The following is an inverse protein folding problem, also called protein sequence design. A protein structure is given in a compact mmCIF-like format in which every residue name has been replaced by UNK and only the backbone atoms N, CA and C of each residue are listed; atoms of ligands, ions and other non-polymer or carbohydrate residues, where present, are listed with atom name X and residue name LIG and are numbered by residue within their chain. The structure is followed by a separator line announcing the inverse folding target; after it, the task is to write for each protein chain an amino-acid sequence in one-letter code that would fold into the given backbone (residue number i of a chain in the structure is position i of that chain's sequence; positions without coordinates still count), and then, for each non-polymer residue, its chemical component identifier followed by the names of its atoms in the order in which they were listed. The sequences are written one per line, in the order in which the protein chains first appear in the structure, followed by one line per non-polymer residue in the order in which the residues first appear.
data_IF_520107549591
#
_entry.id   IF_520107549591
#
_cell.length_a   1.000
_cell.length_b   1.000
_cell.length_c   1.000
_cell.angle_alpha   90.00
_cell.angle_beta   90.00
_cell.angle_gamma   90.00
#
_symmetry.space_group_name_H-M   'P 1'
#
loop_
_entity.id
_entity.type
_entity.pdbx_description
1 polymer ?
#
# COMPACT_ATOMS: atom_id res chain seq x y z
N UNK A 1 11.75 -8.32 14.34
CA UNK A 1 11.52 -9.86 14.18
C UNK A 1 12.88 -10.38 13.84
N UNK A 2 13.57 -11.35 14.48
CA UNK A 2 14.57 -12.14 13.57
C UNK A 2 13.66 -13.38 13.41
N UNK A 3 13.48 -13.96 12.27
CA UNK A 3 12.96 -15.06 11.98
C UNK A 3 13.70 -16.45 12.96
N UNK A 4 12.61 -17.24 13.11
CA UNK A 4 13.15 -18.37 13.49
C UNK A 4 13.46 -19.52 12.80
N UNK A 5 14.04 -19.46 12.93
CA UNK A 5 15.23 -20.69 11.56
C UNK A 5 14.23 -21.87 11.07
N UNK A 6 14.27 -22.44 10.23
CA UNK A 6 13.01 -23.34 9.69
C UNK A 6 11.49 -22.96 9.74
N UNK A 7 10.39 -22.26 10.57
CA UNK A 7 9.56 -21.77 10.31
C UNK A 7 9.19 -20.23 9.86
N UNK A 8 10.06 -20.35 8.77
CA UNK A 8 9.52 -18.98 8.05
C UNK A 8 9.18 -19.34 6.55
N UNK A 9 8.41 -19.10 6.07
CA UNK A 9 8.75 -18.92 4.41
C UNK A 9 8.62 -17.80 3.70
N UNK A 10 9.51 -18.36 2.65
CA UNK A 10 10.05 -17.18 1.74
C UNK A 10 9.02 -17.23 0.55
N UNK A 11 9.20 -16.06 -0.46
CA UNK A 11 8.27 -16.14 -1.12
C UNK A 11 8.38 -16.97 -2.72
N UNK A 12 9.68 -17.27 -2.73
CA UNK A 12 10.51 -18.32 -3.67
C UNK A 12 9.78 -19.90 -2.84
N UNK A 13 9.86 -20.09 -1.56
CA UNK A 13 9.42 -21.29 -1.48
C UNK A 13 8.09 -21.64 -1.51
N UNK A 14 6.93 -20.65 -1.07
CA UNK A 14 6.03 -20.55 -1.44
C UNK A 14 5.49 -20.67 -2.88
N UNK A 15 5.60 -20.03 -3.84
CA UNK A 15 5.49 -20.30 -4.94
C UNK A 15 5.74 -21.39 -5.39
N UNK A 16 7.16 -21.93 -4.86
CA UNK A 16 7.60 -23.70 -5.66
C UNK A 16 6.09 -24.66 -4.73
N UNK A 17 6.14 -24.64 -3.56
CA UNK A 17 4.93 -25.12 -3.07
C UNK A 17 3.50 -25.01 -4.02
N UNK A 18 2.91 -23.76 -4.78
CA UNK A 18 1.93 -23.73 -5.67
C UNK A 18 2.28 -24.36 -6.55
N UNK A 19 3.21 -23.68 -7.47
CA UNK A 19 3.69 -24.03 -8.75
C UNK A 19 4.03 -25.18 -8.99
N UNK A 20 4.90 -25.74 -8.48
CA UNK A 20 5.74 -26.53 -8.64
C UNK A 20 7.25 -26.31 -8.58
N UNK A 21 8.41 -26.64 -7.92
CA UNK A 21 9.76 -26.64 -8.19
C UNK A 21 10.33 -26.30 -9.43
N UNK A 22 9.93 -27.14 -10.24
CA UNK A 22 10.54 -26.87 -11.52
C UNK A 22 9.76 -25.98 -12.64
N UNK A 23 8.90 -24.87 -12.29
CA UNK A 23 8.05 -23.99 -12.75
C UNK A 23 8.58 -23.15 -12.30
N UNK A 24 9.31 -22.84 -11.33
CA UNK A 24 9.67 -21.35 -10.75
C UNK A 24 11.35 -21.13 -10.26
N UNK A 25 11.84 -20.14 -11.07
CA UNK A 25 13.00 -19.73 -11.09
C UNK A 25 13.39 -18.74 -10.33
N UNK A 26 14.52 -18.73 -9.84
CA UNK A 26 15.55 -17.25 -8.69
C UNK A 26 16.04 -16.73 -10.04
N UNK A 27 16.03 -15.19 -10.21
CA UNK A 27 17.05 -14.59 -10.89
C UNK A 27 17.87 -14.13 -9.31
N UNK A 28 18.84 -14.03 -10.00
CA UNK A 28 19.96 -12.87 -9.17
C UNK A 28 20.46 -12.05 -9.53
N UNK A 29 20.45 -10.72 -9.02
CA UNK A 29 21.07 -10.06 -9.52
C UNK A 29 22.64 -9.27 -8.81
N UNK A 30 23.48 -9.48 -9.52
CA UNK A 30 24.68 -9.07 -9.25
C UNK A 30 25.22 -7.65 -8.80
N UNK A 31 26.48 -7.94 -7.65
CA UNK A 31 26.51 -6.49 -7.69
C UNK A 31 26.82 -5.12 -8.31
N UNK A 32 26.69 -5.48 -9.32
CA UNK A 32 26.92 -4.58 -10.63
C UNK A 32 25.86 -4.55 -11.42
N UNK A 33 24.77 -4.87 -10.90
CA UNK A 33 23.22 -4.69 -11.20
C UNK A 33 22.92 -6.19 -12.42
N UNK A 34 23.90 -6.24 -12.95
CA UNK A 34 23.86 -7.42 -13.71
C UNK A 34 22.80 -9.02 -13.44
N UNK A 35 22.22 -9.28 -14.31
CA UNK A 35 21.26 -10.30 -13.95
C UNK A 35 20.51 -10.91 -15.49
N UNK A 36 20.31 -12.55 -15.86
CA UNK A 36 19.64 -12.86 -16.55
C UNK A 36 18.68 -12.71 -17.90
N UNK A 37 18.72 -11.58 -18.21
CA UNK A 37 17.56 -11.01 -19.23
C UNK A 37 17.01 -12.01 -19.86
N UNK A 38 17.52 -13.19 -20.34
CA UNK A 38 16.88 -14.17 -21.32
C UNK A 38 15.94 -15.15 -20.88
N UNK A 39 16.29 -14.86 -19.10
CA UNK A 39 15.36 -15.88 -18.32
C UNK A 39 13.94 -14.82 -17.61
N UNK A 40 14.61 -13.46 -17.68
CA UNK A 40 13.30 -12.75 -17.67
C UNK A 40 12.60 -12.36 -19.19
N UNK A 41 12.83 -12.33 -19.92
CA UNK A 41 11.91 -12.32 -21.46
C UNK A 41 11.31 -13.66 -21.70
N UNK A 42 11.65 -14.74 -21.21
CA UNK A 42 11.46 -16.22 -21.30
C UNK A 42 9.98 -16.38 -20.76
N UNK A 43 10.06 -16.11 -19.32
CA UNK A 43 9.07 -16.01 -18.05
C UNK A 43 7.60 -15.53 -18.61
N UNK A 44 6.79 -16.82 -18.16
CA UNK A 44 5.33 -16.26 -18.34
C UNK A 44 4.94 -15.30 -17.28
N UNK A 45 5.78 -15.31 -16.69
CA UNK A 45 5.78 -14.17 -15.51
C UNK A 45 6.58 -13.83 -14.39
N UNK A 46 6.48 -12.37 -14.47
CA UNK A 46 7.93 -11.98 -13.23
C UNK A 46 8.06 -11.41 -12.20
N UNK A 47 7.84 -12.02 -11.01
CA UNK A 47 7.85 -11.07 -9.89
C UNK A 47 8.78 -10.75 -9.31
N UNK A 48 8.75 -9.30 -9.53
CA UNK A 48 9.82 -8.74 -8.58
C UNK A 48 10.03 -7.84 -6.96
N UNK A 49 10.72 -8.97 -5.74
CA UNK A 49 10.55 -8.09 -4.35
C UNK A 49 10.67 -6.90 -3.79
N UNK A 50 10.50 -6.26 -3.85
CA UNK A 50 11.14 -5.09 -3.19
C UNK A 50 11.21 -4.65 -2.22
N UNK A 51 11.89 -3.47 -1.59
CA UNK A 51 11.80 -3.07 0.02
C UNK A 51 12.55 -3.00 0.62
N UNK A 52 12.05 -2.40 2.03
CA UNK A 52 13.52 -2.30 3.04
C UNK A 52 13.72 -3.11 3.97
N UNK A 53 15.08 -3.06 4.29
CA UNK A 53 15.35 -4.14 5.53
C UNK A 53 16.07 -3.45 6.88
N UNK A 54 16.23 -3.84 7.89
CA UNK A 54 16.62 -3.37 9.07
C UNK A 54 17.62 -2.15 8.63
N UNK A 55 18.50 -2.41 7.66
CA UNK A 55 19.81 -1.31 7.31
C UNK A 55 19.19 0.00 6.86
N UNK A 56 17.69 -0.04 6.42
CA UNK A 56 17.58 1.07 5.68
C UNK A 56 15.86 1.40 6.00
N UNK A 57 15.25 0.80 7.07
CA UNK A 57 14.54 1.11 7.63
C UNK A 57 14.02 0.55 9.22
N UNK A 58 14.30 1.27 9.84
CA UNK A 58 14.52 1.11 11.77
C UNK A 58 14.08 1.92 12.78
N UNK A 59 13.98 1.97 13.96
CA UNK A 59 13.84 2.57 15.10
C UNK A 59 14.82 3.03 15.00
N UNK A 60 14.71 4.76 15.41
CA UNK A 60 15.57 5.93 15.65
C UNK A 60 16.08 6.39 14.34
N UNK A 61 15.19 5.93 12.95
CA UNK A 61 16.04 6.46 11.87
C UNK A 61 14.93 6.77 10.88
N UNK A 62 14.85 7.65 9.58
CA UNK A 62 13.90 7.49 9.07
C UNK A 62 14.33 6.89 7.86
N UNK A 63 13.55 6.15 7.02
CA UNK A 63 13.81 5.50 5.83
C UNK A 63 13.23 6.54 4.66
N UNK A 64 13.50 6.62 3.14
CA UNK A 64 13.68 7.24 2.34
C UNK A 64 12.58 6.79 1.76
N UNK A 65 11.39 8.17 1.39
CA UNK A 65 10.40 8.05 0.57
C UNK A 65 10.41 7.24 -0.85
N UNK A 66 11.32 7.39 -1.31
CA UNK A 66 11.88 6.09 -2.13
C UNK A 66 12.29 5.11 -1.89
N UNK A 67 11.78 3.59 -2.52
CA UNK A 67 12.50 2.45 -2.30
C UNK A 67 14.49 2.58 -1.92
N UNK A 68 15.16 2.15 -1.51
CA UNK A 68 16.23 1.82 -1.64
C UNK A 68 17.03 1.77 -3.28
N UNK A 69 18.46 2.18 -3.31
CA UNK A 69 18.94 2.97 -4.41
C UNK A 69 19.20 1.58 -5.33
N UNK A 70 18.85 1.56 -6.80
CA UNK A 70 18.11 0.53 -7.73
C UNK A 70 17.63 -0.14 -8.01
N UNK A 71 16.51 -0.06 -7.06
CA UNK A 71 15.31 -0.99 -7.06
C UNK A 71 14.63 -0.26 -8.32
N UNK A 72 14.11 1.10 -8.07
CA UNK A 72 13.19 1.35 -9.16
C UNK A 72 14.09 1.26 -10.52
N UNK A 73 15.47 1.30 -10.79
CA UNK A 73 15.70 0.87 -12.22
C UNK A 73 15.61 -0.37 -12.37
N UNK A 74 15.52 -1.50 -11.62
CA UNK A 74 15.38 -2.69 -11.75
C UNK A 74 13.96 -3.09 -11.82
N UNK A 75 13.26 -2.53 -11.51
CA UNK A 75 11.73 -2.75 -12.11
C UNK A 75 11.64 -2.28 -13.15
N UNK A 76 12.06 -1.20 -13.82
CA UNK A 76 11.83 -0.68 -15.32
C UNK A 76 12.68 -1.59 -15.54
N UNK A 77 13.75 -1.85 -15.66
CA UNK A 77 14.79 -2.79 -16.09
C UNK A 77 14.14 -4.47 -16.65
N UNK A 78 13.51 -5.11 -15.62
CA UNK A 78 12.45 -6.09 -15.40
C UNK A 78 10.91 -5.82 -16.64
N UNK A 79 10.52 -5.01 -16.33
CA UNK A 79 9.36 -4.11 -16.90
C UNK A 79 9.56 -4.02 -18.57
N UNK A 80 10.68 -3.57 -19.25
CA UNK A 80 11.10 -3.47 -20.06
C UNK A 80 11.63 -4.61 -20.63
N UNK A 81 11.54 -5.78 -20.43
CA UNK A 81 11.83 -7.31 -21.01
C UNK A 81 10.52 -8.12 -20.67
N UNK A 82 9.58 -8.02 -19.65
CA UNK A 82 8.70 -8.74 -19.70
C UNK A 82 7.16 -8.02 -19.43
N UNK A 83 6.08 -8.00 -19.98
CA UNK A 83 4.84 -7.54 -20.17
C UNK A 83 4.01 -8.14 -18.91
N UNK A 84 4.76 -9.19 -18.25
CA UNK A 84 3.80 -9.43 -17.13
C UNK A 84 4.27 -9.24 -15.64
N UNK A 85 4.52 -8.34 -15.91
CA UNK A 85 5.20 -7.43 -14.01
C UNK A 85 4.83 -7.64 -13.24
N UNK A 86 4.92 -8.13 -11.50
CA UNK A 86 4.25 -8.00 -10.81
C UNK A 86 5.17 -7.55 -9.98
N UNK A 87 5.18 -6.47 -9.07
CA UNK A 87 6.33 -5.73 -8.03
C UNK A 87 5.14 -6.42 -6.75
N UNK A 88 6.00 -6.92 -5.80
CA UNK A 88 6.14 -6.96 -4.01
C UNK A 88 6.64 -5.69 -3.59
N UNK A 89 5.88 -5.16 -2.78
CA UNK A 89 6.90 -4.37 -2.08
C UNK A 89 6.68 -4.30 -0.66
N UNK A 90 7.55 -4.67 0.39
CA UNK A 90 7.51 -4.55 0.98
C UNK A 90 8.19 -3.32 2.23
N UNK A 91 7.63 -2.65 3.14
CA UNK A 91 7.74 -1.50 3.34
C UNK A 91 6.80 -1.39 4.75
N UNK A 92 7.13 -0.90 5.69
CA UNK A 92 6.20 -0.20 7.07
C UNK A 92 4.94 1.02 6.13
N UNK A 93 5.73 1.64 5.47
CA UNK A 93 4.55 2.96 5.23
C UNK A 93 4.72 2.89 3.65
N UNK A 94 3.81 4.26 3.10
CA UNK A 94 4.17 4.57 1.23
C UNK A 94 5.48 5.06 1.36
N UNK A 95 5.81 4.07 -0.12
CA UNK A 95 6.93 4.55 -1.33
C UNK A 95 6.50 5.64 -2.59
N UNK A 96 7.30 5.89 -2.90
CA UNK A 96 7.01 6.73 -4.13
C UNK A 96 7.04 5.43 -5.14
N UNK A 97 6.46 5.36 -6.62
CA UNK A 97 6.23 4.53 -7.16
C UNK A 97 6.27 5.05 -8.50
N UNK A 98 7.45 5.57 -9.21
CA UNK A 98 7.76 6.09 -10.53
C UNK A 98 7.48 5.15 -11.56
N UNK A 99 7.67 3.99 -11.15
CA UNK A 99 7.57 2.61 -12.79
C UNK A 99 5.87 2.41 -12.32
N UNK A 100 5.08 2.53 -12.06
CA UNK A 100 3.80 2.31 -11.57
C UNK A 100 2.97 1.55 -12.69
N UNK A 101 3.05 2.68 -14.02
CA UNK A 101 2.00 2.41 -15.50
C UNK A 101 3.23 1.62 -16.36
N UNK A 102 4.43 0.85 -15.58
CA UNK A 102 4.91 0.43 -16.05
C UNK A 102 4.69 -1.41 -15.90
N UNK A 103 4.29 -1.70 -15.00
CA UNK A 103 4.44 -2.64 -14.44
C UNK A 103 2.35 -3.57 -14.16
N UNK A 104 2.24 -4.64 -14.51
CA UNK A 104 1.15 -5.53 -14.23
C UNK A 104 0.40 -5.11 -12.91
N UNK A 105 0.65 -5.21 -12.03
CA UNK A 105 0.22 -5.33 -10.72
C UNK A 105 1.63 -4.63 -9.97
N UNK A 106 1.24 -4.57 -8.39
CA UNK A 106 1.77 -4.67 -7.05
C UNK A 106 1.41 -4.75 -6.28
N UNK A 107 1.89 -5.61 -5.30
CA UNK A 107 0.58 -6.14 -3.90
C UNK A 107 2.21 -5.21 -2.82
N UNK A 108 1.53 -4.49 -1.75
CA UNK A 108 1.91 -4.19 -0.86
C UNK A 108 1.71 -4.93 -0.01
N UNK A 109 2.68 -5.70 0.31
CA UNK A 109 3.01 -6.74 1.44
C UNK A 109 3.21 -6.26 2.50
N UNK A 110 3.91 -4.99 2.98
CA UNK A 110 3.94 -4.90 4.35
C UNK A 110 5.06 -5.20 4.68
N UNK A 111 5.04 -5.77 6.27
CA UNK A 111 5.92 -7.27 6.80
C UNK A 111 4.91 -7.87 7.15
N UNK A 112 4.93 -8.63 6.12
CA UNK A 112 3.48 -9.86 6.51
C UNK A 112 4.38 -11.18 7.35
N UNK A 113 5.34 -10.67 8.00
CA UNK A 113 6.06 -11.87 9.21
C UNK A 113 5.97 -13.31 9.03
N UNK A 114 6.28 -13.81 9.62
CA UNK A 114 6.97 -15.65 9.03
C UNK A 114 6.33 -16.10 7.92
N UNK A 115 4.50 -16.41 7.58
CA UNK A 115 4.05 -16.96 7.02
C UNK A 115 3.77 -15.94 5.64
N UNK A 116 3.93 -14.95 5.31
CA UNK A 116 4.50 -14.37 4.48
C UNK A 116 4.56 -14.83 3.03
N UNK A 117 5.81 -15.52 3.23
CA UNK A 117 5.54 -16.00 1.78
C UNK A 117 4.87 -17.02 1.00
N UNK A 118 4.11 -18.06 1.74
CA UNK A 118 2.63 -18.52 1.50
C UNK A 118 1.24 -18.00 1.00
N UNK A 119 1.60 -16.71 1.98
CA UNK A 119 0.45 -15.94 1.84
C UNK A 119 0.49 -15.17 0.42
N UNK A 120 1.88 -14.75 0.32
CA UNK A 120 2.22 -14.15 -1.24
C UNK A 120 1.68 -14.93 -2.33
N UNK A 121 2.23 -16.23 -2.17
CA UNK A 121 1.50 -16.68 -3.27
C UNK A 121 0.53 -17.94 -3.30
N UNK A 122 -0.04 -17.84 -2.31
CA UNK A 122 -1.46 -18.20 -2.21
C UNK A 122 -2.42 -16.97 -3.46
N UNK A 123 -2.05 -15.76 -2.77
CA UNK A 123 -2.79 -14.66 -3.50
C UNK A 123 -1.92 -14.46 -5.05
N UNK A 124 -0.71 -14.32 -5.41
CA UNK A 124 -0.53 -14.31 -6.56
C UNK A 124 -0.55 -15.68 -7.37
N UNK A 125 -1.28 -16.41 -7.16
CA UNK A 125 -1.14 -17.62 -7.48
C UNK A 125 -3.13 -17.95 -7.91
N UNK A 126 -4.22 -17.03 -7.65
CA UNK A 126 -5.65 -17.11 -7.27
C UNK A 126 -6.34 -18.27 -6.18
N UNK A 127 -5.44 -18.21 -5.24
CA UNK A 127 -5.83 -19.74 -4.34
C UNK A 127 -6.75 -18.87 -3.20
N UNK A 128 -6.41 -17.51 -3.13
CA UNK A 128 -6.72 -16.63 -2.29
C UNK A 128 -7.43 -15.32 -3.03
N UNK A 129 -8.12 -14.67 -2.63
CA UNK A 129 -8.78 -13.44 -2.79
C UNK A 129 -7.58 -12.19 -2.20
N UNK A 130 -7.22 -11.18 -2.71
CA UNK A 130 -7.23 -10.46 -2.10
C UNK A 130 -7.79 -9.93 -1.38
N UNK A 131 -8.06 -9.09 0.27
CA UNK A 131 -9.12 -8.34 0.93
C UNK A 131 -9.06 -7.09 1.32
N UNK A 132 -6.95 -6.96 1.51
CA UNK A 132 -6.67 -6.09 2.15
C UNK A 132 -6.91 -4.62 1.76
N UNK A 133 -7.18 -3.35 2.30
CA UNK A 133 -7.45 -2.20 2.07
C UNK A 133 -6.61 -1.32 2.99
N UNK A 134 -5.95 0.01 2.25
CA UNK A 134 -4.65 0.94 2.59
C UNK A 134 -5.84 1.44 3.79
N UNK A 135 -4.52 1.40 4.72
CA UNK A 135 -4.95 1.88 6.11
C UNK A 135 -4.55 3.53 6.08
N UNK A 136 -4.18 3.69 4.96
CA UNK A 136 -3.53 5.24 5.07
C UNK A 136 -3.13 5.55 3.43
N UNK A 137 -4.10 7.08 3.09
CA UNK A 137 -3.78 7.37 2.01
C UNK A 137 -2.24 7.61 1.31
N UNK A 138 -1.83 7.23 0.21
CA UNK A 138 -1.02 7.41 -0.56
C UNK A 138 -1.08 7.80 -1.31
N UNK A 139 0.41 9.38 -1.46
CA UNK A 139 0.19 10.33 -2.53
C UNK A 139 1.23 9.93 -3.71
N UNK A 140 1.72 9.57 -3.86
CA UNK A 140 2.65 8.83 -4.79
C UNK A 140 3.91 9.74 -4.83
N UNK A 141 4.01 10.90 -4.37
CA UNK A 141 5.11 11.84 -3.90
C UNK A 141 5.53 12.73 -2.33
N UNK A 142 6.79 12.73 -2.48
CA UNK A 142 6.51 13.85 -0.78
C UNK A 142 5.54 14.61 -0.70
N UNK A 143 6.19 15.24 -2.01
CA UNK A 143 5.04 16.87 -2.13
C UNK A 143 4.06 17.02 -1.73
N UNK A 144 3.88 15.88 -2.39
CA UNK A 144 1.83 15.60 -2.73
C UNK A 144 1.55 15.37 -1.47
N UNK A 145 2.15 14.71 -0.86
CA UNK A 145 1.73 14.90 0.98
C UNK A 145 1.45 16.52 1.44
N UNK A 146 -0.07 16.52 2.15
CA UNK A 146 -0.12 17.77 2.73
C UNK A 146 0.44 18.42 4.02
N UNK A 147 0.95 17.25 4.52
CA UNK A 147 1.99 17.39 5.84
C UNK A 147 3.23 17.60 5.60
N UNK A 148 3.51 16.91 4.52
CA UNK A 148 5.27 17.27 4.64
C UNK A 148 5.82 18.45 4.09
N UNK A 149 5.07 19.50 4.42
CA UNK A 149 5.47 21.17 4.45
C UNK A 149 5.57 20.91 6.16
N UNK A 150 4.75 20.65 6.67
CA UNK A 150 5.01 21.04 8.15
C UNK A 150 6.42 20.37 8.76
N UNK A 151 6.36 18.83 8.37
CA UNK A 151 7.95 18.24 8.90
C UNK A 151 8.68 18.32 8.89
N UNK A 152 9.30 19.94 7.56
CA UNK A 152 10.53 20.52 7.28
C UNK A 152 10.87 19.59 6.74
N UNK A 153 10.19 18.86 5.86
CA UNK A 153 10.90 17.86 4.49
C UNK A 153 10.93 18.55 3.67
N UNK A 154 12.12 18.81 2.62
CA UNK A 154 12.59 19.61 1.89
C UNK A 154 13.40 18.67 0.73
N UNK A 155 12.70 18.26 -0.70
CA UNK A 155 13.31 17.58 -1.49
C UNK A 155 13.97 16.15 -1.11
N UNK A 156 12.88 15.84 -0.62
CA UNK A 156 13.73 14.23 -0.43
C UNK A 156 14.90 14.29 0.56
N UNK A 157 15.09 15.36 1.14
CA UNK A 157 16.43 15.39 2.28
C UNK A 157 15.68 15.33 3.86
N UNK A 158 15.82 14.58 4.75
CA UNK A 158 15.18 14.90 5.90
C UNK A 158 16.33 15.80 6.32
N UNK A 159 15.76 17.05 6.87
CA UNK A 159 16.21 17.67 7.21
C UNK A 159 16.06 17.87 8.92
N UNK A 160 17.32 17.30 9.23
CA UNK A 160 16.73 16.83 11.15
C UNK A 160 16.18 18.52 11.79
N UNK A 161 15.50 18.60 12.25
CA UNK A 161 14.57 19.46 12.81
C UNK A 161 15.12 19.99 13.58
N UNK A 162 16.49 21.17 13.71
CA UNK A 162 17.26 21.63 14.68
C UNK A 162 16.38 21.40 16.20
N UNK A 163 16.75 20.53 17.08
CA UNK A 163 16.30 20.08 18.46
C UNK A 163 15.94 20.94 18.48
N UNK A 164 14.58 21.23 18.91
CA UNK A 164 13.81 22.06 19.70
C UNK A 164 13.72 21.77 21.11
N UNK A 165 14.20 21.53 22.38
CA UNK A 165 14.89 21.22 23.08
C UNK A 165 13.56 20.66 24.05
N UNK A 166 12.46 21.58 23.52
CA UNK A 166 10.76 21.12 23.71
C UNK A 166 10.07 20.13 22.83
N UNK A 167 10.56 19.72 22.06
CA UNK A 167 9.89 18.78 20.77
C UNK A 167 8.56 19.38 20.28
N UNK A 168 8.09 20.24 20.13
CA UNK A 168 7.17 20.85 19.70
C UNK A 168 6.26 20.69 18.14
N UNK A 169 5.53 19.80 18.12
CA UNK A 169 5.35 19.76 16.70
C UNK A 169 4.16 20.36 16.07
N UNK A 170 3.71 20.89 15.52
CA UNK A 170 2.55 21.92 15.05
C UNK A 170 1.87 21.09 13.70
N UNK A 171 0.56 20.75 13.77
CA UNK A 171 -0.11 20.31 13.14
C UNK A 171 -1.01 21.27 12.36
N UNK A 172 -0.39 21.87 11.32
CA UNK A 172 -0.77 23.49 10.51
C UNK A 172 -2.20 22.80 9.79
N UNK A 173 -2.46 21.49 9.22
CA UNK A 173 -2.98 20.68 8.19
C UNK A 173 -4.64 21.27 9.03
N UNK A 174 -4.54 21.15 10.56
CA UNK A 174 -5.56 21.06 11.43
C UNK A 174 -6.73 19.73 11.32
N UNK A 175 -7.68 19.73 10.64
CA UNK A 175 -8.84 18.80 10.60
C UNK A 175 -8.28 18.09 8.96
N UNK A 176 -7.51 19.06 8.04
CA UNK A 176 -7.39 18.05 6.96
C UNK A 176 -6.17 16.97 6.93
N UNK A 177 -6.11 16.18 7.35
CA UNK A 177 -5.41 15.38 8.12
C UNK A 177 -5.35 13.96 7.15
N UNK A 178 -4.44 13.19 6.65
CA UNK A 178 -5.02 12.44 5.70
C UNK A 178 -5.67 11.84 4.76
N UNK A 179 -6.68 11.16 4.48
CA UNK A 179 -7.84 11.24 3.44
C UNK A 179 -8.58 12.23 3.55
N UNK A 180 -9.07 13.04 4.73
CA UNK A 180 -9.61 14.33 4.70
C UNK A 180 -9.04 15.86 3.83
N UNK A 181 -7.46 15.33 3.73
CA UNK A 181 -7.00 16.10 2.70
C UNK A 181 -7.69 15.68 1.41
N UNK A 182 -7.54 14.66 1.33
CA UNK A 182 -8.11 14.37 -0.29
C UNK A 182 -8.97 15.16 -0.95
N UNK A 183 -9.20 15.63 -2.26
CA UNK A 183 -10.13 16.29 -3.04
C UNK A 183 -10.10 17.56 -2.03
N UNK A 184 -9.24 18.23 -1.28
CA UNK A 184 -9.26 19.59 -1.18
C UNK A 184 -8.17 20.20 -1.52
N UNK A 185 -8.03 21.28 -2.17
CA UNK A 185 -7.47 22.49 -2.81
C UNK A 185 -5.87 21.85 -3.71
N UNK A 186 -6.01 20.56 -4.08
CA UNK A 186 -5.67 20.04 -5.39
C UNK A 186 -4.69 19.12 -4.39
N UNK A 187 -4.79 18.46 -4.29
CA UNK A 187 -4.30 17.29 -3.27
C UNK A 187 -5.00 16.08 -3.78
N UNK A 188 -4.57 16.00 -4.38
CA UNK A 188 -4.99 13.99 -5.38
C UNK A 188 -4.37 12.84 -4.69
N UNK A 189 -4.70 11.74 -4.39
CA UNK A 189 -3.88 10.58 -3.81
C UNK A 189 -3.39 9.91 -4.79
N UNK A 190 -2.20 9.27 -5.10
CA UNK A 190 -2.13 8.03 -5.75
C UNK A 190 -2.83 6.88 -5.77
N UNK A 191 -3.12 6.64 -4.42
CA UNK A 191 -4.10 5.39 -3.97
C UNK A 191 -4.84 6.13 -3.01
N UNK A 192 -6.43 6.17 -2.59
CA UNK A 192 -6.95 6.65 -1.58
C UNK A 192 -7.07 5.72 -0.03
N UNK A 193 -7.02 6.03 1.03
CA UNK A 193 -7.57 5.47 2.21
C UNK A 193 -8.73 4.74 1.88
N UNK A 194 -8.59 3.20 2.32
CA UNK A 194 -9.26 2.31 1.81
C UNK A 194 -9.40 1.71 0.52
N UNK A 195 -8.25 2.06 -0.32
CA UNK A 195 -8.26 1.26 -1.53
C UNK A 195 -7.80 -0.22 -1.29
N UNK A 196 -7.75 -1.09 -2.49
CA UNK A 196 -7.68 -2.49 -2.97
C UNK A 196 -8.15 -2.96 -3.64
N UNK A 197 -7.89 -3.67 -4.41
CA UNK A 197 -8.49 -4.39 -5.41
C UNK A 197 -8.48 -5.83 -4.82
N UNK A 198 -9.21 -6.65 -5.30
CA UNK A 198 -9.88 -8.18 -5.45
C UNK A 198 -10.48 -8.75 -6.25
N UNK A 199 -10.36 -10.36 -6.63
CA UNK A 199 -10.68 -11.03 -7.61
C UNK A 199 -11.77 -11.26 -7.84
N UNK A 200 -12.83 -10.72 -6.74
CA UNK A 200 -14.35 -10.93 -7.07
C UNK A 200 -15.04 -9.39 -7.35
N UNK A 201 -16.11 -9.40 -7.25
CA UNK A 201 -16.80 -8.42 -7.66
C UNK A 201 -18.29 -8.28 -6.60
N UNK A 202 -18.03 -7.01 -5.85
CA UNK A 202 -19.06 -7.10 -5.27
C UNK A 202 -20.16 -5.48 -5.44
N UNK A 203 -21.78 -5.95 -5.36
CA UNK A 203 -22.59 -4.91 -5.66
C UNK A 203 -23.07 -4.38 -4.58
N UNK A 204 -23.26 -3.05 -4.47
CA UNK A 204 -23.75 -2.31 -2.72
C UNK A 204 -25.22 -1.46 -3.14
N UNK A 205 -26.55 -2.38 -2.72
CA UNK A 205 -27.67 -2.10 -2.62
C UNK A 205 -28.41 -1.45 -1.17
N UNK A 206 -29.70 -1.09 -1.54
CA UNK A 206 -30.59 -0.75 -0.37
C UNK A 206 -30.34 0.20 0.85
N UNK A 207 -29.59 0.84 0.59
CA UNK A 207 -28.98 1.69 1.44
C UNK A 207 -29.85 2.09 2.18
N UNK A 208 -30.24 1.97 3.61
CA UNK A 208 -30.83 2.83 4.32
C UNK A 208 -30.69 3.23 5.75
N UNK A 209 -30.81 4.67 5.75
CA UNK A 209 -30.20 5.42 7.12
C UNK A 209 -31.81 5.86 8.15
N UNK A 210 -31.63 5.48 8.81
CA UNK A 210 -32.88 6.19 9.94
C UNK A 210 -32.31 6.73 11.29
N UNK A 211 -32.65 7.73 11.53
CA UNK A 211 -32.79 8.19 12.66
C UNK A 211 -32.70 7.37 14.17
N UNK A 212 -31.44 7.33 15.21
CA UNK A 212 -31.79 6.43 16.31
C UNK A 212 -31.43 7.22 17.41
N UNK A 213 -31.08 6.91 18.64
CA UNK A 213 -31.31 7.49 19.72
C UNK A 213 -30.42 8.77 20.31
N UNK A 214 -29.14 7.64 19.47
CA UNK A 214 -27.94 8.51 19.30
C UNK A 214 -26.97 8.57 18.10
N UNK A 215 -27.54 8.53 17.13
CA UNK A 215 -27.25 8.87 15.92
C UNK A 215 -28.34 8.73 14.94
N UNK A 216 -27.34 7.62 14.22
CA UNK A 216 -28.13 7.19 12.75
C UNK A 216 -28.13 5.44 12.79
N UNK A 217 -28.96 4.97 12.51
CA UNK A 217 -28.77 3.32 12.07
C UNK A 217 -29.04 3.18 10.41
N UNK A 218 -27.60 3.07 9.96
CA UNK A 218 -27.27 2.58 8.64
C UNK A 218 -26.93 1.53 8.23
N UNK A 219 -28.08 1.00 7.53
CA UNK A 219 -28.38 -0.37 6.86
C UNK A 219 -27.91 -0.82 4.91
N UNK A 220 -27.37 -1.80 4.73
CA UNK A 220 -27.37 -2.09 3.07
C UNK A 220 -26.86 -3.41 3.23
N UNK A 221 -27.10 -3.40 1.88
CA UNK A 221 -26.66 -5.16 1.00
C UNK A 221 -25.49 -5.12 0.17
N UNK A 222 -24.83 -6.09 0.96
CA UNK A 222 -23.36 -6.43 0.24
C UNK A 222 -23.43 -7.60 -0.50
N UNK A 223 -23.35 -7.76 -1.53
CA UNK A 223 -23.59 -8.80 -2.75
C UNK A 223 -21.90 -9.27 -3.41
N UNK A 224 -21.33 -10.53 -3.14
CA UNK A 224 -20.71 -10.81 -4.29
C UNK A 224 -21.25 -11.47 -5.30
N UNK A 225 -20.98 -10.25 -6.46
CA UNK A 225 -21.36 -10.91 -7.51
C UNK A 225 -20.52 -11.38 -8.83
N UNK A 226 -18.99 -11.61 -8.40
CA UNK A 226 -18.31 -11.93 -8.83
C UNK A 226 -17.86 -13.85 -9.25
N UNK A 227 -17.26 -14.25 -9.59
CA UNK A 227 -16.79 -15.66 -9.81
C UNK A 227 -15.93 -16.54 -8.41
N UNK A 228 -15.22 -15.64 -7.70
CA UNK A 228 -14.88 -16.48 -6.62
C UNK A 228 -15.11 -15.56 -5.21
N UNK A 229 -14.65 -16.84 -4.35
CA UNK A 229 -14.89 -16.33 -2.45
C UNK A 229 -13.93 -15.06 -2.70
N UNK A 230 -14.41 -14.09 -2.42
CA UNK A 230 -13.64 -12.75 -1.68
C UNK A 230 -14.67 -12.34 -0.14
N UNK A 231 -13.58 -10.90 0.19
CA UNK A 231 -14.32 -10.09 1.33
C UNK A 231 -13.73 -8.91 0.53
N UNK A 232 -14.76 -8.54 1.02
CA UNK A 232 -14.65 -6.47 1.38
C UNK A 232 -14.64 -5.88 2.38
N UNK A 233 -14.40 -4.86 2.63
CA UNK A 233 -14.42 -3.61 3.62
C UNK A 233 -15.80 -2.52 3.51
N UNK A 234 -16.22 -2.86 3.13
CA UNK A 234 -17.30 -1.34 3.16
C UNK A 234 -16.91 -0.34 4.17
N UNK A 235 -16.83 1.07 3.53
CA UNK A 235 -16.49 2.14 4.35
C UNK A 235 -17.61 2.97 4.43
N UNK A 236 -18.43 3.63 5.63
CA UNK A 236 -19.26 4.59 5.59
C UNK A 236 -18.86 5.88 6.45
N UNK A 237 -19.45 7.25 5.84
CA UNK A 237 -18.57 8.48 5.75
C UNK A 237 -19.59 9.00 5.96
N UNK A 238 -20.00 10.07 7.02
CA UNK A 238 -20.56 10.88 7.81
C UNK A 238 -20.26 12.36 7.60
N UNK A 239 -20.73 13.36 6.88
CA UNK A 239 -20.54 14.64 7.28
C UNK A 239 -21.49 15.69 7.32
N UNK A 240 -21.28 16.08 8.06
CA UNK A 240 -21.92 17.35 8.68
C UNK A 240 -22.67 18.09 7.33
N UNK A 241 -23.69 18.69 7.33
CA UNK A 241 -24.23 19.38 6.29
C UNK A 241 -24.08 20.92 6.18
N UNK A 242 -23.55 21.52 7.31
CA UNK A 242 -23.10 22.75 7.61
C UNK A 242 -21.51 22.67 7.91
N UNK A 243 -21.05 23.99 6.59
CA UNK A 243 -19.84 23.68 6.54
C UNK A 243 -19.27 25.01 7.85
N UNK A 244 -20.24 25.18 8.81
CA UNK A 244 -19.41 26.32 9.51
C UNK A 244 -19.26 24.72 10.92
N UNK A 245 -19.38 24.21 10.83
CA UNK A 245 -19.33 23.52 12.17
C UNK A 245 -18.03 22.24 12.30
N UNK A 246 -17.82 22.44 10.91
CA UNK A 246 -16.43 21.27 10.42
C UNK A 246 -15.23 21.59 12.10
N UNK A 247 -15.27 22.54 12.81
CA UNK A 247 -14.37 22.85 13.65
C UNK A 247 -14.63 22.04 14.81
N UNK A 248 -15.53 21.30 15.32
CA UNK A 248 -16.14 20.82 16.16
C UNK A 248 -16.17 19.16 16.25
N UNK A 249 -15.99 18.84 15.16
CA UNK A 249 -15.97 17.40 15.05
C UNK A 249 -15.02 16.13 15.37
N UNK A 250 -15.26 15.19 16.21
CA UNK A 250 -14.33 14.17 16.16
C UNK A 250 -13.75 13.58 14.81
N UNK A 251 -12.35 12.77 14.50
CA UNK A 251 -12.56 12.34 13.39
C UNK A 251 -13.58 11.23 13.22
N UNK A 252 -13.81 10.29 14.05
CA UNK A 252 -15.12 9.34 13.97
C UNK A 252 -16.57 10.17 12.90
N UNK A 253 -16.87 11.54 13.32
CA UNK A 253 -17.85 11.79 13.06
C UNK A 253 -17.99 12.15 11.25
N UNK A 254 -16.92 12.22 10.50
CA UNK A 254 -16.79 13.06 9.16
C UNK A 254 -16.94 11.74 8.65
N UNK A 255 -17.82 11.19 7.80
CA UNK A 255 -18.27 10.19 7.30
C UNK A 255 -18.74 10.94 6.04
N UNK A 256 -18.61 10.32 4.52
CA UNK A 256 -19.11 10.72 3.16
C UNK A 256 -19.90 9.26 2.89
N UNK A 257 -20.69 9.97 2.42
CA UNK A 257 -21.65 8.56 1.85
C UNK A 257 -21.47 8.66 0.26
N UNK A 258 -20.37 8.02 -0.57
CA UNK A 258 -20.23 6.90 -1.37
C UNK A 258 -20.93 6.43 -2.30
#
# INVERSE_FOLDING_TARGET
MTPIEGCSTTLFSGLCAVAGREHVDTIRFGADGSFDEKAVSRASAVVVSVGFTKETEGEGFDRTFSLPEGQDELIRRVAGLNDRVVVVVNSGGEVAMPWLDEVEAVVMAWYPGQEGGRALASILSGMESPSGRLPVTFWGTLEGNPAAVYYGMRKNEIVPQKRDPFCHTVYYEGLFSGYRAAGSAGFAPLFPFGFGLTYSLFAYSDLSIQPAADGYDVSFWVRNVGKCRAADVPQVYVSECNPCLLYTSDAADEARSV
#
